data_IF_576615382188
#
_entry.id   IF_576615382188
#
_cell.length_a   1.000
_cell.length_b   1.000
_cell.length_c   1.000
_cell.angle_alpha   90.00
_cell.angle_beta   90.00
_cell.angle_gamma   90.00
#
_symmetry.space_group_name_H-M   'P 1'
#
loop_
_entity.id
_entity.type
_entity.pdbx_description
1 polymer ?
#
# COMPACT_ATOMS: atom_id res chain seq x y z
N UNK A 1 9.16 8.77 19.72
CA UNK A 1 10.46 8.44 19.05
C UNK A 1 11.87 9.18 19.97
N UNK A 2 11.40 10.64 20.29
CA UNK A 2 12.78 10.63 21.44
C UNK A 2 12.89 9.59 22.38
N UNK A 3 11.64 8.82 22.99
CA UNK A 3 11.55 7.96 23.92
C UNK A 3 12.56 6.81 23.74
N UNK A 4 12.38 6.12 22.58
CA UNK A 4 13.40 4.98 22.04
C UNK A 4 15.10 5.25 21.10
N UNK A 5 14.72 6.82 20.90
CA UNK A 5 16.11 7.40 20.60
C UNK A 5 17.05 7.30 22.39
N UNK A 6 16.22 7.77 23.37
CA UNK A 6 17.03 7.93 24.69
C UNK A 6 17.46 6.67 24.97
N UNK A 7 16.58 5.39 24.28
CA UNK A 7 16.99 3.87 25.19
C UNK A 7 17.73 3.39 24.01
N UNK A 8 18.96 4.40 23.02
CA UNK A 8 19.49 3.67 22.94
C UNK A 8 19.45 3.14 20.83
N UNK A 9 18.27 3.65 20.58
CA UNK A 9 17.66 3.75 18.93
C UNK A 9 18.76 4.53 18.15
N UNK A 10 19.27 5.72 18.79
CA UNK A 10 20.12 6.68 18.15
C UNK A 10 21.56 5.83 18.32
N UNK A 11 22.19 5.05 18.71
CA UNK A 11 23.27 3.61 18.18
C UNK A 11 22.46 2.67 17.32
N UNK A 12 21.78 2.64 16.73
CA UNK A 12 21.44 1.06 15.97
C UNK A 12 22.37 1.41 14.74
N UNK A 13 22.62 0.42 14.34
CA UNK A 13 23.46 0.09 13.02
C UNK A 13 22.48 0.21 12.03
N UNK A 14 21.49 -0.82 11.82
CA UNK A 14 20.58 -0.95 11.33
C UNK A 14 18.82 -0.54 11.69
N UNK A 15 17.94 0.28 11.23
CA UNK A 15 16.76 0.80 11.27
C UNK A 15 15.64 0.53 10.26
N UNK A 16 14.44 0.14 10.84
CA UNK A 16 13.55 -0.83 10.08
C UNK A 16 11.98 0.54 10.29
N UNK A 17 11.24 1.02 9.79
CA UNK A 17 10.09 1.72 9.57
C UNK A 17 9.05 0.62 8.97
N UNK A 18 8.40 0.15 10.05
CA UNK A 18 7.44 -1.20 8.86
C UNK A 18 6.09 -0.76 9.48
N UNK A 19 5.39 -0.98 9.26
CA UNK A 19 3.76 -1.04 9.51
C UNK A 19 2.55 -1.57 8.83
N UNK A 20 1.45 -1.92 9.02
CA UNK A 20 0.20 -2.58 8.24
C UNK A 20 -0.69 -1.27 8.19
N UNK A 21 -1.38 -1.14 6.83
CA UNK A 21 -2.61 -0.90 6.00
C UNK A 21 -2.33 1.12 6.70
N UNK A 22 -3.24 1.63 7.71
CA UNK A 22 -2.69 3.02 7.96
C UNK A 22 -1.21 3.06 8.39
N UNK A 23 -0.55 1.88 9.37
CA UNK A 23 0.23 2.01 9.58
C UNK A 23 1.71 1.97 8.41
N UNK A 24 1.03 1.26 7.49
CA UNK A 24 1.85 1.29 6.11
C UNK A 24 2.04 2.09 5.16
N UNK A 25 0.51 3.02 5.34
CA UNK A 25 0.22 4.53 4.96
C UNK A 25 1.61 5.49 5.47
N UNK A 26 1.48 5.34 6.84
CA UNK A 26 1.91 6.23 7.42
C UNK A 26 3.86 5.49 7.36
N UNK A 27 4.01 4.72 7.06
CA UNK A 27 5.55 4.07 6.72
C UNK A 27 5.98 4.58 5.39
N UNK A 28 5.11 5.21 4.45
CA UNK A 28 5.38 5.77 3.52
C UNK A 28 5.75 7.08 3.46
N UNK A 29 5.01 7.93 4.22
CA UNK A 29 4.56 8.87 4.34
C UNK A 29 5.77 9.56 5.49
N UNK A 30 6.50 8.96 6.22
CA UNK A 30 7.12 9.12 7.07
C UNK A 30 8.71 8.36 7.03
N UNK A 31 8.96 7.75 5.59
CA UNK A 31 10.48 6.99 5.90
C UNK A 31 11.59 8.08 5.62
N UNK A 32 11.43 9.13 4.83
CA UNK A 32 12.59 10.46 4.66
C UNK A 32 12.72 10.54 6.12
N UNK A 33 11.58 11.15 7.07
CA UNK A 33 11.86 11.68 7.86
C UNK A 33 12.36 10.75 9.35
N UNK A 34 11.91 9.66 9.31
CA UNK A 34 12.52 8.56 9.84
C UNK A 34 13.62 8.44 9.48
N UNK A 35 14.47 8.14 8.68
CA UNK A 35 15.99 8.32 8.36
C UNK A 35 16.83 9.47 8.52
N UNK A 36 16.15 10.95 8.65
CA UNK A 36 16.75 11.91 9.22
C UNK A 36 16.67 11.83 10.89
N UNK A 37 16.35 10.95 11.77
CA UNK A 37 16.73 10.91 12.91
C UNK A 37 17.79 10.40 13.31
N UNK A 38 18.59 9.63 12.22
CA UNK A 38 20.08 8.77 12.14
C UNK A 38 20.83 9.34 11.29
N UNK A 39 22.26 9.14 11.86
CA UNK A 39 23.47 9.22 11.34
C UNK A 39 23.55 8.80 10.13
N UNK A 40 24.50 9.40 9.43
CA UNK A 40 24.16 8.95 7.64
C UNK A 40 24.81 7.13 7.72
N UNK A 41 25.63 6.85 8.67
CA UNK A 41 26.08 5.45 8.80
C UNK A 41 25.22 4.32 9.40
N UNK A 42 24.03 4.82 9.59
CA UNK A 42 22.68 4.23 9.78
C UNK A 42 21.95 3.61 8.99
N UNK A 43 21.94 1.83 8.96
CA UNK A 43 21.20 1.77 7.30
C UNK A 43 19.84 1.89 7.84
N UNK A 44 18.90 2.51 7.45
CA UNK A 44 17.68 2.69 7.56
C UNK A 44 17.02 2.35 6.33
N UNK A 45 15.72 1.61 6.43
CA UNK A 45 14.86 1.31 5.27
C UNK A 45 13.27 0.93 6.03
N UNK A 46 12.38 1.37 4.90
CA UNK A 46 11.12 1.34 5.17
C UNK A 46 10.48 0.13 4.98
N UNK A 47 9.26 -0.47 5.44
CA UNK A 47 8.54 -1.97 4.96
C UNK A 47 6.97 -1.06 4.89
N UNK A 48 6.22 -0.71 3.86
CA UNK A 48 5.06 -0.67 3.72
C UNK A 48 4.00 -1.92 3.57
N UNK A 49 3.42 -2.33 4.67
CA UNK A 49 2.69 -3.67 4.42
C UNK A 49 0.94 -3.10 3.82
N UNK A 50 0.19 -3.39 2.54
CA UNK A 50 -0.82 -3.26 2.41
C UNK A 50 -1.54 -1.63 2.38
N UNK A 51 -0.31 -1.02 2.56
CA UNK A 51 -0.73 0.32 2.64
C UNK A 51 -0.62 1.85 1.41
N UNK A 52 0.04 0.70 0.28
CA UNK A 52 -0.39 1.54 -0.62
C UNK A 52 -2.01 1.80 -1.69
N UNK A 53 -2.54 3.15 -0.62
CA UNK A 53 -3.69 2.52 -0.98
C UNK A 53 -4.08 4.13 -2.33
N UNK A 54 -4.80 3.50 -3.49
CA UNK A 54 -5.31 4.20 -4.41
C UNK A 54 -6.47 4.98 -4.07
N UNK A 55 -6.24 6.44 -5.12
CA UNK A 55 -7.71 7.04 -5.45
C UNK A 55 -8.54 6.53 -6.73
N UNK A 56 -9.38 5.05 -6.16
CA UNK A 56 -9.60 4.71 -7.04
C UNK A 56 -11.35 4.90 -7.05
N UNK A 57 -11.63 5.32 -8.59
CA UNK A 57 -13.45 5.14 -8.64
C UNK A 57 -13.51 3.92 -8.00
N UNK A 58 -14.80 3.85 -7.45
CA UNK A 58 -15.88 3.01 -6.44
C UNK A 58 -17.14 2.47 -7.39
N UNK A 59 -17.88 1.63 -7.25
CA UNK A 59 -18.81 0.90 -8.01
C UNK A 59 -20.01 1.93 -8.72
N UNK A 60 -20.10 3.11 -7.54
CA UNK A 60 -20.85 3.94 -8.40
C UNK A 60 -20.45 5.21 -8.68
N UNK A 61 -19.64 5.06 -9.17
CA UNK A 61 -18.74 6.55 -9.97
C UNK A 61 -18.22 6.86 -9.30
N UNK A 62 -18.06 7.09 -7.59
CA UNK A 62 -17.45 8.18 -7.10
C UNK A 62 -15.97 7.83 -6.67
N UNK A 63 -15.96 8.69 -5.88
CA UNK A 63 -14.13 8.35 -4.91
C UNK A 63 -14.33 8.38 -3.25
N UNK A 64 -14.95 7.25 -3.29
CA UNK A 64 -15.06 6.69 -1.53
C UNK A 64 -13.99 7.11 -0.83
N UNK A 65 -12.95 6.38 -1.20
CA UNK A 65 -11.63 6.47 0.02
C UNK A 65 -11.08 7.83 -0.54
N UNK A 66 -11.36 8.92 -1.79
CA UNK A 66 -10.67 10.52 -1.75
C UNK A 66 -11.66 11.19 -0.56
N UNK A 67 -12.75 11.17 -0.33
CA UNK A 67 -14.23 11.75 0.37
C UNK A 67 -13.36 11.19 1.95
N UNK A 68 -12.96 10.09 2.63
CA UNK A 68 -12.80 9.72 3.92
C UNK A 68 -11.41 10.21 4.04
N UNK A 69 -10.16 10.06 3.18
CA UNK A 69 -9.06 10.58 3.67
C UNK A 69 -9.06 12.42 3.33
N UNK A 70 -10.25 12.99 2.52
CA UNK A 70 -9.90 14.44 2.68
C UNK A 70 -10.37 14.86 3.95
N UNK A 71 -11.60 14.18 4.73
CA UNK A 71 -11.58 14.05 6.27
C UNK A 71 -10.47 14.00 6.88
N UNK A 72 -9.68 13.53 6.95
CA UNK A 72 -8.93 12.43 7.63
C UNK A 72 -7.79 13.64 7.65
N UNK A 73 -7.45 14.08 6.41
CA UNK A 73 -6.58 15.22 6.48
C UNK A 73 -6.77 17.07 7.24
N UNK A 74 -8.01 17.30 7.03
CA UNK A 74 -8.76 18.06 7.24
C UNK A 74 -8.95 18.08 8.79
N UNK A 75 -9.39 16.93 9.45
CA UNK A 75 -9.58 16.86 10.95
C UNK A 75 -8.44 16.99 11.76
N UNK A 76 -7.22 16.00 10.86
CA UNK A 76 -5.98 15.88 11.91
C UNK A 76 -4.94 16.38 11.22
N UNK A 77 -5.27 17.59 10.68
CA UNK A 77 -4.02 18.36 9.53
C UNK A 77 -2.89 18.36 9.85
N UNK A 78 -3.21 16.92 8.73
CA UNK A 78 -1.90 15.64 8.45
C UNK A 78 -1.35 16.66 7.28
N UNK A 79 -1.91 17.93 6.42
CA UNK A 79 -0.89 18.57 5.31
C UNK A 79 -0.15 18.85 6.46
N UNK A 80 0.41 19.07 6.87
CA UNK A 80 1.48 19.95 7.73
C UNK A 80 3.20 18.86 7.93
N UNK A 81 2.56 17.56 7.61
CA UNK A 81 3.41 16.32 7.54
C UNK A 81 3.82 15.42 6.29
N UNK A 82 3.15 16.20 5.37
CA UNK A 82 2.99 15.57 3.88
C UNK A 82 4.33 16.43 3.06
N UNK A 83 5.12 15.98 1.87
CA UNK A 83 5.94 16.10 1.57
C UNK A 83 5.40 17.55 0.58
N UNK A 84 6.79 18.48 0.64
CA UNK A 84 6.66 20.01 0.78
C UNK A 84 6.52 19.98 -1.26
N UNK A 85 7.37 18.75 -1.79
CA UNK A 85 7.53 18.37 -3.44
C UNK A 85 6.23 18.26 -3.48
N UNK A 86 5.13 17.45 -3.05
CA UNK A 86 4.22 17.00 -3.32
C UNK A 86 3.06 18.15 -3.19
N UNK A 87 2.95 18.65 -2.00
CA UNK A 87 1.83 19.99 -2.09
C UNK A 87 1.91 21.25 -2.64
N UNK A 88 3.03 21.36 -3.01
CA UNK A 88 3.18 22.56 -4.16
C UNK A 88 3.02 22.24 -5.89
N UNK A 89 2.14 21.32 -5.77
CA UNK A 89 1.69 20.95 -7.25
C UNK A 89 0.70 20.17 -7.14
N UNK A 90 -0.08 19.68 -5.99
CA UNK A 90 -1.28 18.71 -5.55
C UNK A 90 -1.78 19.13 -4.52
N UNK A 91 -3.12 19.07 -4.05
CA UNK A 91 -3.61 19.34 -3.21
C UNK A 91 -3.61 18.28 -1.95
N UNK A 92 -3.22 18.74 -0.79
CA UNK A 92 -3.04 17.81 0.65
C UNK A 92 -3.53 16.42 0.94
N UNK A 93 -5.00 16.54 0.38
CA UNK A 93 -5.33 15.39 0.09
C UNK A 93 -5.14 14.07 -1.13
N UNK A 94 -4.93 14.75 -2.50
CA UNK A 94 -3.82 13.85 -3.40
C UNK A 94 -2.72 13.59 -3.04
N UNK A 95 -2.04 14.49 -1.79
CA UNK A 95 -0.96 14.13 -1.72
C UNK A 95 -0.68 13.39 -0.71
N UNK A 96 -1.55 12.83 0.26
CA UNK A 96 -1.77 11.79 1.50
C UNK A 96 -1.90 10.35 0.87
N UNK A 97 -2.06 10.23 -0.99
CA UNK A 97 -2.47 8.49 -1.23
C UNK A 97 -0.67 8.80 -2.12
N UNK A 98 -0.25 7.36 -1.68
CA UNK A 98 0.71 7.38 -2.03
C UNK A 98 1.31 6.95 -3.38
N UNK A 99 -0.05 7.03 -4.59
CA UNK A 99 0.37 7.03 -5.86
C UNK A 99 1.06 7.96 -6.69
N UNK A 100 0.62 9.53 -5.75
CA UNK A 100 1.35 10.57 -5.74
C UNK A 100 2.86 10.46 -4.98
N UNK A 101 3.25 10.27 -4.20
CA UNK A 101 4.66 10.67 -3.99
C UNK A 101 5.37 9.43 -3.89
N UNK A 102 5.39 8.02 -3.43
CA UNK A 102 5.61 6.77 -3.54
C UNK A 102 7.11 6.76 -4.29
N UNK A 103 7.17 7.08 -5.53
CA UNK A 103 8.27 7.24 -6.26
C UNK A 103 9.31 8.18 -5.83
N UNK A 104 9.01 9.24 -5.29
CA UNK A 104 9.96 10.48 -4.48
C UNK A 104 10.38 10.56 -3.04
N UNK A 105 9.85 9.13 -3.02
CA UNK A 105 10.86 8.37 -1.40
C UNK A 105 12.12 8.80 -1.41
N UNK A 106 13.45 8.59 -0.33
CA UNK A 106 14.28 8.93 -1.15
C UNK A 106 14.98 7.76 -0.66
N UNK A 107 14.57 7.44 0.83
CA UNK A 107 15.02 6.24 1.82
C UNK A 107 14.79 5.09 1.12
N UNK A 108 15.43 3.84 1.16
CA UNK A 108 14.65 2.69 0.56
C UNK A 108 14.03 2.20 1.01
N UNK A 109 13.32 1.61 0.62
CA UNK A 109 11.82 0.80 0.71
C UNK A 109 11.23 -0.18 0.16
N UNK A 110 10.35 -0.72 0.75
CA UNK A 110 10.02 -1.86 0.39
C UNK A 110 8.58 -1.81 0.19
N UNK A 111 7.97 -2.19 -1.09
CA UNK A 111 6.39 -2.07 -1.05
C UNK A 111 5.59 -3.83 -1.26
N UNK A 112 5.16 -4.10 0.06
CA UNK A 112 4.22 -5.72 0.41
C UNK A 112 2.98 -4.99 0.03
N UNK A 113 2.08 -5.61 -1.04
CA UNK A 113 1.22 -5.21 -1.43
C UNK A 113 0.03 -6.44 -1.95
N UNK A 114 -1.23 -6.71 -1.72
CA UNK A 114 -1.82 -6.95 -2.84
C UNK A 114 -2.45 -6.35 -3.74
N UNK A 115 -2.60 -6.62 -5.03
CA UNK A 115 -3.26 -6.05 -5.92
C UNK A 115 -4.66 -5.85 -5.97
N UNK A 116 -5.20 -6.75 -5.67
CA UNK A 116 -6.53 -6.80 -5.00
C UNK A 116 -6.83 -6.60 -3.30
N UNK A 117 -6.06 -5.32 -2.50
CA UNK A 117 -6.32 -5.26 -1.19
C UNK A 117 -7.77 -5.12 -0.88
N UNK A 118 -7.76 -6.35 0.04
CA UNK A 118 -9.46 -6.49 0.64
C UNK A 118 -9.91 -5.80 1.06
N UNK A 119 -9.46 -4.92 2.01
CA UNK A 119 -9.85 -3.81 2.68
C UNK A 119 -10.41 -2.57 1.60
N UNK A 120 -9.58 -2.34 1.11
CA UNK A 120 -9.62 -1.43 -0.09
C UNK A 120 -10.74 -1.38 -1.33
N UNK A 121 -11.45 -3.05 -1.41
CA UNK A 121 -12.39 -3.55 -2.17
C UNK A 121 -13.51 -3.12 -1.43
N UNK A 122 -13.62 -3.17 0.18
CA UNK A 122 -14.79 -3.62 1.06
C UNK A 122 -15.19 -2.12 1.13
N UNK A 123 -14.14 -1.22 1.60
CA UNK A 123 -14.45 0.16 2.69
C UNK A 123 -14.22 1.12 1.08
N UNK A 124 -13.73 1.04 0.38
CA UNK A 124 -13.30 1.91 -1.09
C UNK A 124 -14.15 1.39 -2.28
N UNK A 125 -13.70 0.62 -2.70
CA UNK A 125 -14.52 0.50 -3.82
C UNK A 125 -15.68 -0.44 -4.22
N UNK A 126 -16.40 -0.79 -2.80
CA UNK A 126 -17.63 -1.12 -3.25
C UNK A 126 -18.42 -1.27 -1.63
N UNK A 127 -18.29 -0.19 -0.46
CA UNK A 127 -18.66 0.06 0.26
C UNK A 127 -20.45 0.11 0.48
N UNK A 128 -21.09 -0.67 1.07
CA UNK A 128 -22.41 -0.31 1.39
C UNK A 128 -23.31 1.05 0.59
N UNK A 129 -22.28 2.32 1.02
CA UNK A 129 -23.12 3.36 0.44
C UNK A 129 -22.56 3.52 -1.12
N UNK A 130 -21.69 2.54 -1.34
CA UNK A 130 -21.67 3.15 -2.93
C UNK A 130 -22.27 1.61 -3.74
N UNK A 131 -22.48 0.43 -2.76
CA UNK A 131 -23.80 -0.55 -3.43
C UNK A 131 -25.11 -0.64 -2.88
N UNK A 132 -26.14 0.21 -2.66
CA UNK A 132 -26.56 0.67 -2.29
C UNK A 132 -28.30 -0.77 -2.43
N UNK A 133 -28.03 -0.97 -3.19
CA UNK A 133 -28.36 -2.46 -3.95
C UNK A 133 -28.09 -4.23 -3.69
N UNK A 134 -26.85 -3.73 -3.06
CA UNK A 134 -26.21 -5.08 -2.73
C UNK A 134 -25.76 -5.49 -4.06
N UNK A 135 -25.38 -5.59 -4.79
CA UNK A 135 -24.84 -5.99 -5.75
C UNK A 135 -23.54 -6.85 -6.30
N UNK A 136 -23.01 -6.25 -5.57
CA UNK A 136 -21.10 -6.67 -5.20
C UNK A 136 -21.04 -7.30 -3.87
N UNK A 137 -22.46 -7.60 -2.84
CA UNK A 137 -22.06 -8.12 -1.77
C UNK A 137 -21.84 -9.76 -1.62
N UNK A 138 -22.13 -10.23 -2.40
CA UNK A 138 -21.89 -11.72 -2.48
C UNK A 138 -20.32 -11.68 -3.38
N UNK A 139 -19.85 -10.94 -4.06
CA UNK A 139 -18.81 -10.85 -4.67
C UNK A 139 -17.67 -11.08 -4.07
N UNK A 140 -17.60 -9.57 -3.20
CA UNK A 140 -16.83 -8.89 -2.43
C UNK A 140 -16.36 -10.20 -1.13
N UNK A 141 -17.34 -10.58 -0.64
CA UNK A 141 -17.58 -11.99 0.31
C UNK A 141 -16.70 -13.22 -0.10
N UNK A 142 -17.21 -13.30 -1.19
CA UNK A 142 -16.77 -14.41 -1.77
C UNK A 142 -16.55 -14.52 -3.16
N UNK A 143 -15.45 -14.02 -3.82
CA UNK A 143 -14.63 -13.46 -5.10
C UNK A 143 -15.06 -14.67 -6.24
N UNK A 144 -15.04 -15.79 -5.64
CA UNK A 144 -15.76 -17.05 -6.77
C UNK A 144 -17.51 -16.31 -7.41
N UNK A 145 -18.07 -15.58 -6.51
CA UNK A 145 -19.45 -15.67 -6.92
C UNK A 145 -19.38 -14.24 -7.99
N UNK A 146 -18.29 -13.45 -8.31
CA UNK A 146 -18.46 -12.61 -9.10
C UNK A 146 -18.73 -13.19 -10.38
N UNK A 147 -19.36 -11.91 -11.19
CA UNK A 147 -20.20 -12.07 -12.60
C UNK A 147 -18.44 -11.22 -13.35
N UNK A 148 -18.92 -11.73 -14.66
CA UNK A 148 -17.43 -11.24 -16.11
C UNK A 148 -16.94 -9.69 -14.96
N UNK A 149 -18.30 -8.62 -14.91
CA UNK A 149 -18.04 -7.57 -15.27
C UNK A 149 -17.62 -7.19 -13.97
N UNK A 150 -18.05 -7.77 -13.03
CA UNK A 150 -17.51 -7.39 -11.44
C UNK A 150 -15.57 -8.12 -11.62
N UNK A 151 -15.40 -9.12 -11.86
CA UNK A 151 -13.91 -9.38 -12.14
C UNK A 151 -13.36 -8.36 -12.95
N UNK A 152 -13.65 -7.92 -14.26
CA UNK A 152 -13.37 -6.72 -15.25
C UNK A 152 -13.25 -5.74 -14.32
N UNK A 153 -13.95 -5.15 -13.37
CA UNK A 153 -13.35 -3.73 -12.57
C UNK A 153 -12.55 -4.33 -11.36
N UNK A 154 -11.97 -5.42 -10.85
CA UNK A 154 -11.35 -6.17 -9.81
C UNK A 154 -9.90 -5.71 -11.24
N UNK A 155 -9.75 -6.25 -12.23
CA UNK A 155 -8.65 -6.31 -13.28
C UNK A 155 -8.40 -4.78 -13.53
N UNK A 156 -9.32 -4.07 -13.34
CA UNK A 156 -8.97 -2.49 -13.84
C UNK A 156 -8.44 -2.33 -12.56
N UNK A 157 -8.85 -2.17 -11.45
CA UNK A 157 -8.04 -1.88 -10.03
C UNK A 157 -6.49 -2.43 -9.88
N UNK A 158 -6.69 -3.99 -10.40
CA UNK A 158 -5.25 -4.18 -10.39
C UNK A 158 -4.41 -3.19 -11.62
N UNK A 159 -4.84 -3.48 -12.50
CA UNK A 159 -4.08 -2.49 -13.98
C UNK A 159 -3.74 -1.02 -12.71
N UNK A 160 -4.59 -0.08 -12.13
CA UNK A 160 -3.95 1.11 -11.64
C UNK A 160 -3.24 0.78 -10.50
N UNK A 161 -3.05 -0.53 -9.42
CA UNK A 161 -2.14 -0.54 -8.68
C UNK A 161 -0.47 -0.98 -9.38
N UNK A 162 -0.96 -1.55 -10.56
CA UNK A 162 0.46 -1.77 -11.31
C UNK A 162 0.88 -0.71 -11.17
N UNK A 163 0.34 0.23 -12.32
CA UNK A 163 0.66 1.45 -13.25
C UNK A 163 1.00 2.58 -11.82
N UNK A 164 0.86 2.37 -10.80
CA UNK A 164 0.65 3.53 -9.49
C UNK A 164 2.14 2.75 -9.01
N UNK A 165 2.80 2.01 -8.89
CA UNK A 165 4.09 1.62 -8.66
C UNK A 165 5.46 1.31 -9.62
N UNK A 166 5.06 1.33 -10.83
CA UNK A 166 5.66 1.46 -12.14
C UNK A 166 7.56 2.26 -11.76
N UNK A 167 7.20 3.44 -11.64
CA UNK A 167 7.97 4.44 -11.47
C UNK A 167 8.98 4.32 -10.47
N UNK A 168 8.76 3.85 -8.89
CA UNK A 168 8.87 3.46 -7.77
C UNK A 168 9.79 2.26 -7.86
N UNK A 169 9.53 1.16 -9.05
CA UNK A 169 10.02 0.01 -9.36
C UNK A 169 11.20 -0.05 -10.05
N UNK A 170 11.48 1.23 -10.73
CA UNK A 170 12.58 1.56 -11.29
C UNK A 170 13.96 1.80 -10.66
N UNK A 171 13.48 1.61 -9.37
CA UNK A 171 14.86 2.51 -8.72
C UNK A 171 15.73 0.69 -7.98
N UNK A 172 16.77 0.64 -8.53
CA UNK A 172 17.35 -0.44 -7.78
C UNK A 172 17.43 -0.77 -6.66
N UNK A 173 17.31 0.68 -5.44
CA UNK A 173 17.46 0.51 -3.99
C UNK A 173 15.86 0.12 -3.86
N UNK A 174 15.07 0.03 -4.49
CA UNK A 174 13.26 -0.44 -3.90
C UNK A 174 13.54 -2.12 -4.24
N UNK A 175 12.17 -2.26 -2.80
CA UNK A 175 11.61 -4.00 -3.20
C UNK A 175 10.34 -3.36 -3.35
N UNK A 176 9.85 -4.40 -4.19
CA UNK A 176 8.37 -4.32 -4.30
C UNK A 176 7.95 -6.36 -4.59
N UNK A 177 6.93 -6.24 -3.97
CA UNK A 177 6.34 -7.42 -3.77
C UNK A 177 4.54 -7.22 -3.99
N UNK A 178 4.17 -7.44 -4.91
CA UNK A 178 2.53 -7.16 -5.62
C UNK A 178 2.29 -8.70 -5.84
N UNK A 179 1.52 -9.32 -4.85
CA UNK A 179 0.92 -10.53 -4.95
C UNK A 179 -0.83 -10.04 -6.24
N UNK A 180 -1.53 -11.21 -6.61
CA UNK A 180 -3.06 -11.29 -6.83
C UNK A 180 -3.95 -12.11 -5.88
N UNK A 181 -3.12 -12.12 -4.95
CA UNK A 181 -4.24 -12.91 -3.50
C UNK A 181 -5.41 -11.63 -3.31
N UNK A 182 -6.33 -11.46 -2.84
CA UNK A 182 -7.45 -11.10 -1.86
C UNK A 182 -6.65 -10.85 -1.01
N UNK A 183 -5.83 -9.49 0.22
CA UNK A 183 -5.56 -9.91 1.45
C UNK A 183 -5.41 -8.44 1.61
N UNK A 184 -5.06 -8.23 3.02
CA UNK A 184 -4.33 -7.06 3.95
C UNK A 184 -3.93 -7.28 4.83
N UNK A 185 -2.92 -6.76 5.41
CA UNK A 185 -1.79 -6.90 6.51
C UNK A 185 -1.05 -8.33 6.27
N UNK A 186 -0.09 -8.22 5.14
CA UNK A 186 0.55 -9.87 4.69
C UNK A 186 1.82 -10.32 5.84
N UNK A 187 2.08 -9.11 5.97
CA UNK A 187 3.58 -9.75 6.85
C UNK A 187 3.16 -9.88 8.41
N UNK A 188 1.98 -9.93 8.98
CA UNK A 188 1.92 -9.42 9.90
C UNK A 188 1.07 -10.92 10.50
N UNK A 189 0.65 -11.81 9.47
CA UNK A 189 0.04 -12.96 9.32
C UNK A 189 0.74 -13.93 9.96
N UNK A 190 1.75 -14.28 10.60
CA UNK A 190 2.36 -15.28 10.36
C UNK A 190 1.81 -16.67 10.23
N UNK A 191 0.87 -16.81 10.97
CA UNK A 191 -0.13 -18.30 10.06
C UNK A 191 -0.69 -18.53 8.28
N UNK A 192 -0.45 -17.09 7.89
CA UNK A 192 -0.42 -17.23 6.11
C UNK A 192 0.72 -16.88 5.55
N UNK A 193 1.49 -15.89 6.51
CA UNK A 193 3.14 -15.64 5.12
C UNK A 193 4.01 -16.80 5.84
N UNK A 194 4.10 -17.94 6.53
CA UNK A 194 4.88 -18.65 6.82
C UNK A 194 4.30 -20.27 6.62
N UNK A 195 3.23 -19.99 5.94
CA UNK A 195 2.31 -21.58 5.39
C UNK A 195 3.29 -22.06 4.26
N UNK A 196 2.58 -23.15 4.21
CA UNK A 196 3.45 -23.78 2.96
C UNK A 196 2.79 -23.33 1.50
N UNK A 197 1.83 -22.73 1.76
CA UNK A 197 0.81 -22.40 0.58
C UNK A 197 0.96 -20.26 0.62
N UNK A 198 2.05 -20.36 1.22
CA UNK A 198 2.09 -18.61 1.37
C UNK A 198 2.51 -18.38 -0.47
N UNK A 199 1.92 -16.66 -0.20
CA UNK A 199 1.93 -16.13 -1.59
C UNK A 199 4.22 -15.95 -1.95
N UNK A 200 3.70 -16.85 -3.26
CA UNK A 200 5.17 -16.75 -4.21
C UNK A 200 5.18 -16.02 -5.73
N UNK A 201 6.04 -14.97 -5.60
CA UNK A 201 5.95 -14.54 -7.37
C UNK A 201 7.25 -15.30 -7.41
N UNK A 202 7.18 -15.43 -8.36
CA UNK A 202 8.54 -16.34 -9.64
C UNK A 202 9.32 -16.95 -8.45
N UNK A 203 8.66 -18.27 -8.15
CA UNK A 203 9.59 -19.02 -6.99
C UNK A 203 10.52 -18.49 -6.32
N UNK A 204 9.98 -16.91 -5.85
CA UNK A 204 10.61 -16.38 -4.49
C UNK A 204 9.56 -16.25 -3.84
N UNK A 205 9.86 -16.63 -2.39
CA UNK A 205 8.72 -16.37 -1.42
C UNK A 205 9.77 -14.34 -0.77
N UNK A 206 8.89 -13.69 -0.05
CA UNK A 206 9.06 -12.37 -0.22
C UNK A 206 10.24 -12.47 0.59
N UNK A 207 10.97 -13.39 1.55
CA UNK A 207 12.56 -13.77 1.85
C UNK A 207 13.41 -13.22 1.15
N UNK A 208 13.65 -13.31 -0.27
CA UNK A 208 14.67 -12.69 -0.77
C UNK A 208 14.77 -11.73 -1.61
N UNK A 209 13.89 -10.30 -1.69
CA UNK A 209 14.75 -9.36 -1.58
C UNK A 209 14.71 -8.61 -3.07
N UNK A 210 14.18 -9.12 -4.08
CA UNK A 210 13.71 -9.06 -5.57
C UNK A 210 13.05 -9.76 -6.03
N UNK A 211 11.62 -9.04 -6.49
CA UNK A 211 10.95 -9.84 -7.21
C UNK A 211 9.70 -9.23 -8.40
N UNK A 212 10.00 -8.64 -9.31
CA UNK A 212 8.49 -8.87 -10.03
C UNK A 212 8.12 -9.96 -10.60
N UNK A 213 6.97 -10.80 -10.47
CA UNK A 213 6.45 -11.03 -10.95
C UNK A 213 5.42 -11.34 -11.40
N UNK A 214 4.70 -10.97 -12.76
CA UNK A 214 3.55 -11.10 -13.18
C UNK A 214 3.41 -12.74 -13.60
N UNK A 215 2.53 -13.19 -12.59
CA UNK A 215 1.57 -14.44 -13.67
C UNK A 215 0.20 -13.78 -13.79
N UNK A 216 0.00 -13.97 -14.90
CA UNK A 216 -1.35 -13.51 -15.83
C UNK A 216 -2.05 -15.10 -15.55
N UNK A 217 -3.45 -14.23 -14.59
CA UNK A 217 -4.43 -15.26 -14.80
C UNK A 217 -5.40 -15.24 -15.38
N UNK A 218 -4.77 -16.18 -16.58
CA UNK A 218 -5.67 -16.71 -17.58
C UNK A 218 -6.22 -18.06 -17.06
N UNK A 219 -7.66 -17.47 -17.15
CA UNK A 219 -8.55 -18.71 -17.00
C UNK A 219 -8.45 -19.01 -18.51
N UNK A 220 -8.38 -20.70 -18.17
CA UNK A 220 -9.11 -21.62 -19.09
C UNK A 220 -10.52 -22.19 -19.07
#
# INVERSE_FOLDING_TARGET
MEELMSKGMQKADQALLSGCSAGGLASILHCDEFQDLFPETTRVKCLSDAGMFLDAIDVSGGHTLKNLFAGVVSLQEVQKNLPKTCIDHLDPTSCFFPQNLVANVKTPMFLLNAAYDAWQVQASLAPPSADPRGLWSACKSNHALCNSSQIQFFQDFRNQMLNAVRDFSTSTKNGLFINSCFAHCQSERQDTWFADDSPVLGNRLSENGRSILFIPYDRQ
#
